data_IF_541240772831
#
_entry.id   IF_541240772831
#
_cell.length_a   1.000
_cell.length_b   1.000
_cell.length_c   1.000
_cell.angle_alpha   90.00
_cell.angle_beta   90.00
_cell.angle_gamma   90.00
#
_symmetry.space_group_name_H-M   'P 1'
#
loop_
_entity.id
_entity.type
_entity.pdbx_description
1 polymer ?
#
# COMPACT_ATOMS: atom_id res chain seq x y z
N UNK A 1 48.15 -41.60 -36.54
CA UNK A 1 48.00 -40.22 -35.24
C UNK A 1 46.41 -39.15 -35.32
N UNK A 2 46.68 -38.56 -37.00
CA UNK A 2 45.64 -37.68 -37.23
C UNK A 2 44.51 -38.29 -36.89
N UNK A 3 43.67 -38.98 -37.19
CA UNK A 3 42.40 -39.81 -36.99
C UNK A 3 42.23 -39.50 -35.10
N UNK A 4 43.32 -39.92 -34.69
CA UNK A 4 43.15 -39.54 -33.20
C UNK A 4 43.01 -38.51 -32.32
N UNK A 5 43.66 -37.64 -33.46
CA UNK A 5 43.53 -35.92 -32.84
C UNK A 5 42.48 -35.52 -33.33
N UNK A 6 41.98 -36.23 -34.05
CA UNK A 6 40.68 -35.56 -34.78
C UNK A 6 39.33 -35.98 -33.60
N UNK A 7 39.79 -36.82 -33.68
CA UNK A 7 38.51 -37.40 -32.81
C UNK A 7 38.72 -36.92 -31.01
N UNK A 8 39.89 -36.66 -30.48
CA UNK A 8 40.20 -36.12 -29.11
C UNK A 8 40.23 -34.49 -29.39
N UNK A 9 39.37 -33.81 -30.24
CA UNK A 9 39.35 -32.43 -30.84
C UNK A 9 37.63 -32.30 -30.59
N UNK A 10 37.21 -33.33 -31.54
CA UNK A 10 35.65 -33.47 -31.17
C UNK A 10 34.71 -33.81 -30.36
N UNK A 11 35.63 -34.54 -29.05
CA UNK A 11 35.59 -34.66 -27.79
C UNK A 11 35.41 -33.88 -26.89
N UNK A 12 36.86 -32.88 -26.84
CA UNK A 12 37.19 -31.18 -26.47
C UNK A 12 35.69 -30.73 -26.56
N UNK A 13 35.38 -30.40 -27.92
CA UNK A 13 34.26 -29.10 -28.41
C UNK A 13 32.72 -30.08 -27.90
N UNK A 14 32.74 -31.20 -27.94
CA UNK A 14 31.45 -31.29 -27.25
C UNK A 14 31.10 -31.20 -25.67
N UNK A 15 32.51 -31.94 -24.96
CA UNK A 15 32.49 -31.08 -23.61
C UNK A 15 32.45 -29.61 -23.57
N UNK A 16 33.04 -28.73 -24.45
CA UNK A 16 32.94 -27.53 -24.06
C UNK A 16 31.56 -26.91 -24.42
N UNK A 17 30.83 -27.45 -25.52
CA UNK A 17 29.66 -26.89 -25.43
C UNK A 17 28.62 -27.28 -24.46
N UNK A 18 28.95 -28.03 -23.58
CA UNK A 18 28.36 -28.81 -22.73
C UNK A 18 28.35 -28.30 -21.39
N UNK A 19 29.50 -27.21 -21.54
CA UNK A 19 29.55 -26.12 -20.03
C UNK A 19 28.90 -24.96 -20.29
N UNK A 20 28.36 -24.41 -21.64
CA UNK A 20 28.20 -22.86 -22.01
C UNK A 20 26.74 -22.38 -21.85
N UNK A 21 25.39 -23.98 -20.76
CA UNK A 21 24.40 -23.66 -20.53
C UNK A 21 24.25 -23.66 -19.29
N UNK A 22 25.10 -23.02 -18.43
CA UNK A 22 25.19 -22.92 -16.95
C UNK A 22 25.11 -21.78 -16.88
N UNK A 23 25.41 -20.91 -17.34
CA UNK A 23 25.12 -19.14 -17.00
C UNK A 23 24.27 -18.73 -17.01
N UNK A 24 23.10 -19.09 -16.16
CA UNK A 24 21.69 -18.30 -16.16
C UNK A 24 22.71 -17.64 -14.80
N UNK A 25 22.68 -16.46 -14.19
CA UNK A 25 23.14 -15.80 -13.20
C UNK A 25 21.93 -16.41 -12.65
N UNK A 26 21.34 -16.99 -11.47
CA UNK A 26 20.03 -16.85 -10.53
C UNK A 26 20.57 -15.21 -10.33
N UNK A 27 19.67 -14.18 -10.66
CA UNK A 27 19.73 -13.03 -10.17
C UNK A 27 18.40 -13.33 -9.05
N UNK A 28 19.18 -13.33 -7.84
CA UNK A 28 18.82 -14.43 -6.50
C UNK A 28 16.96 -13.10 -6.77
N UNK A 29 16.09 -13.90 -6.27
CA UNK A 29 14.91 -13.08 -5.51
C UNK A 29 15.38 -12.33 -3.98
N UNK A 30 16.25 -11.15 -4.22
CA UNK A 30 16.50 -10.16 -3.64
C UNK A 30 15.36 -9.53 -3.06
N UNK A 31 15.51 -9.90 -1.70
CA UNK A 31 14.37 -8.79 -0.96
C UNK A 31 14.47 -7.59 -1.16
N UNK A 32 13.75 -6.03 -1.85
CA UNK A 32 13.48 -5.45 -2.36
C UNK A 32 13.27 -4.39 -1.02
N UNK A 33 13.50 -4.92 0.11
CA UNK A 33 13.03 -4.40 1.68
C UNK A 33 11.93 -3.57 1.16
N UNK A 34 11.17 -2.42 2.31
CA UNK A 34 10.60 -1.61 2.78
C UNK A 34 10.58 -0.77 3.48
N UNK A 35 9.37 0.26 3.49
CA UNK A 35 9.18 0.67 4.96
C UNK A 35 8.55 0.03 5.84
N UNK A 36 8.44 0.54 7.18
CA UNK A 36 8.01 -0.14 8.64
C UNK A 36 6.04 -0.28 7.99
N UNK A 37 5.58 0.69 7.56
CA UNK A 37 4.07 0.22 7.27
C UNK A 37 3.77 0.32 5.88
N UNK A 38 4.77 -0.33 4.48
CA UNK A 38 4.53 -0.63 3.36
C UNK A 38 3.30 -1.13 2.92
N UNK A 39 2.47 -2.60 3.53
CA UNK A 39 1.33 -2.77 3.62
C UNK A 39 0.17 -1.87 3.76
N UNK A 40 0.80 -0.80 4.34
CA UNK A 40 -0.38 0.55 5.06
C UNK A 40 -0.60 1.20 3.84
N UNK A 41 0.91 1.75 3.83
CA UNK A 41 1.29 3.05 2.92
C UNK A 41 0.39 2.93 1.06
N UNK A 42 -0.34 3.92 0.47
CA UNK A 42 -0.73 3.84 -0.62
C UNK A 42 -1.51 5.26 -0.91
N UNK A 43 -1.97 5.22 -2.06
CA UNK A 43 -2.28 6.37 -2.74
C UNK A 43 -4.29 5.71 -2.58
N UNK A 44 -5.48 6.20 -2.37
CA UNK A 44 -6.80 5.52 -1.90
C UNK A 44 -7.96 6.52 -2.60
N UNK A 45 -8.66 5.37 -2.67
CA UNK A 45 -10.37 6.68 -3.50
C UNK A 45 -10.95 6.05 -2.32
N UNK A 46 -11.45 7.08 -1.54
CA UNK A 46 -12.33 6.86 -0.28
C UNK A 46 -13.47 7.90 -0.34
N UNK A 47 -14.54 7.29 -0.06
CA UNK A 47 -15.88 7.50 0.37
C UNK A 47 -16.07 7.81 1.92
N UNK A 48 -16.62 9.34 2.17
CA UNK A 48 -16.98 9.59 3.29
C UNK A 48 -18.56 9.64 3.95
N UNK A 49 -18.99 9.41 4.44
CA UNK A 49 -19.84 9.19 5.11
C UNK A 49 -20.55 9.62 6.80
N UNK A 50 -21.98 10.06 6.75
CA UNK A 50 -21.83 10.60 8.16
C UNK A 50 -22.24 9.40 9.31
N UNK A 51 -22.67 10.06 10.28
CA UNK A 51 -23.09 9.16 11.24
C UNK A 51 -24.57 8.24 11.25
N UNK A 52 -25.29 8.52 10.04
CA UNK A 52 -26.88 7.90 9.66
C UNK A 52 -26.52 6.90 8.33
N UNK A 53 -25.32 6.92 7.97
CA UNK A 53 -24.97 5.88 6.79
C UNK A 53 -25.02 7.16 5.32
N UNK A 54 -25.27 8.10 5.34
CA UNK A 54 -25.36 8.64 4.11
C UNK A 54 -24.36 9.36 3.54
N UNK A 55 -23.75 9.24 2.25
CA UNK A 55 -22.64 9.49 1.59
C UNK A 55 -22.58 11.01 1.71
N UNK A 56 -21.40 11.92 2.29
CA UNK A 56 -20.77 13.59 2.27
C UNK A 56 -20.51 13.28 1.00
N UNK A 57 -19.53 12.23 0.53
CA UNK A 57 -18.62 12.56 -0.66
C UNK A 57 -17.98 11.30 -0.74
N UNK A 58 -17.92 10.85 -2.18
CA UNK A 58 -17.32 9.76 -3.18
C UNK A 58 -16.00 10.00 -3.62
N UNK A 59 -15.19 8.87 -3.44
CA UNK A 59 -14.02 8.61 -3.68
C UNK A 59 -12.97 9.82 -4.11
N UNK A 60 -12.99 9.98 -3.20
CA UNK A 60 -11.73 11.78 -2.87
C UNK A 60 -10.05 11.06 -2.41
N UNK A 61 -9.39 11.53 -3.46
CA UNK A 61 -8.18 11.07 -2.91
C UNK A 61 -7.51 11.24 -1.65
N UNK A 62 -6.97 10.42 -1.38
CA UNK A 62 -6.33 10.53 0.19
C UNK A 62 -4.98 9.26 0.25
N UNK A 63 -3.80 9.59 1.01
CA UNK A 63 -2.91 9.29 0.84
C UNK A 63 -2.93 8.07 2.35
N UNK A 64 -1.67 6.95 2.66
CA UNK A 64 -1.17 7.10 3.55
C UNK A 64 0.25 6.89 3.33
N UNK A 65 0.96 6.78 4.34
CA UNK A 65 2.47 6.72 4.06
C UNK A 65 3.35 6.76 4.96
N UNK A 66 4.25 6.35 5.49
CA UNK A 66 5.78 6.01 6.32
C UNK A 66 6.44 7.24 7.11
N UNK A 67 6.04 7.49 8.24
CA UNK A 67 7.19 8.73 9.23
C UNK A 67 8.05 8.57 8.49
N UNK A 68 9.06 9.73 8.81
CA UNK A 68 10.14 9.74 8.85
C UNK A 68 10.98 8.71 10.37
N UNK A 69 10.30 8.39 10.93
CA UNK A 69 10.86 7.23 11.78
C UNK A 69 11.00 6.18 11.63
N UNK A 70 9.72 5.53 10.35
CA UNK A 70 10.15 4.44 10.40
C UNK A 70 9.91 3.34 11.57
N UNK A 71 8.85 3.42 12.19
CA UNK A 71 8.68 2.81 13.46
C UNK A 71 7.49 2.14 13.93
N UNK A 72 6.76 2.25 12.35
CA UNK A 72 5.70 1.02 12.49
C UNK A 72 4.25 2.73 12.66
N UNK A 73 4.73 3.56 13.03
CA UNK A 73 3.65 5.05 12.46
C UNK A 73 3.65 5.16 11.33
N UNK A 74 2.24 5.47 10.78
CA UNK A 74 1.91 6.15 9.01
C UNK A 74 1.33 7.42 9.06
N UNK A 75 1.47 8.25 8.55
CA UNK A 75 0.74 9.25 7.93
C UNK A 75 -0.81 8.62 7.62
N UNK A 76 -1.86 9.67 7.79
CA UNK A 76 -3.03 9.58 6.93
C UNK A 76 -3.08 11.17 6.61
N UNK A 77 -3.68 11.13 5.23
CA UNK A 77 -3.18 12.73 4.61
C UNK A 77 -4.52 12.35 3.45
N UNK A 78 -5.21 13.49 3.98
CA UNK A 78 -6.86 13.88 3.07
C UNK A 78 -5.96 15.13 2.12
N UNK A 79 -5.14 15.47 2.19
CA UNK A 79 -4.66 16.68 1.23
C UNK A 79 -5.77 17.91 1.69
N UNK A 80 -5.66 18.17 3.02
CA UNK A 80 -6.62 19.04 3.44
C UNK A 80 -8.08 19.54 2.93
N UNK A 81 -8.98 18.55 2.39
CA UNK A 81 -9.86 18.44 1.09
C UNK A 81 -11.04 18.36 1.93
N UNK A 82 -11.35 17.31 2.48
CA UNK A 82 -12.75 17.01 2.94
C UNK A 82 -12.39 16.74 4.34
N UNK A 83 -12.12 16.03 5.35
CA UNK A 83 -12.20 16.12 7.03
C UNK A 83 -10.75 17.18 7.37
N UNK A 84 -10.25 18.13 6.28
CA UNK A 84 -9.06 18.47 6.58
C UNK A 84 -7.77 18.20 7.58
N UNK A 85 -7.91 17.08 7.73
CA UNK A 85 -7.19 16.48 8.86
C UNK A 85 -5.54 15.70 8.01
N UNK A 86 -4.51 15.75 8.51
CA UNK A 86 -3.30 15.05 8.48
C UNK A 86 -2.66 14.59 9.62
N UNK A 87 -2.92 13.35 10.15
CA UNK A 87 -2.65 12.69 11.64
C UNK A 87 -1.63 11.43 11.73
N UNK A 88 -1.13 11.23 12.63
CA UNK A 88 -0.30 9.99 12.61
C UNK A 88 -1.32 8.67 13.23
N UNK A 89 -0.82 8.07 12.94
CA UNK A 89 -1.69 6.66 13.28
C UNK A 89 -0.72 5.76 13.85
N UNK A 90 -0.84 4.69 14.42
CA UNK A 90 -0.03 3.82 14.72
C UNK A 90 -0.78 2.46 14.16
N UNK A 91 0.48 1.60 13.42
CA UNK A 91 -0.23 0.01 12.54
C UNK A 91 0.13 -0.73 13.68
N UNK A 92 -0.54 -1.90 13.23
CA UNK A 92 -0.54 -3.24 13.84
C UNK A 92 -0.28 -3.72 12.79
N UNK A 93 0.07 -5.50 13.45
CA UNK A 93 0.87 -6.34 12.67
C UNK A 93 -0.77 -7.10 11.48
N UNK A 94 -1.93 -7.04 12.27
CA UNK A 94 -2.91 -7.37 11.94
C UNK A 94 -3.57 -7.29 10.44
N UNK A 95 -2.89 -5.99 10.08
CA UNK A 95 -3.30 -4.91 9.11
C UNK A 95 -4.67 -3.84 9.69
N UNK A 96 -4.56 -3.82 11.02
CA UNK A 96 -5.23 -2.58 11.82
C UNK A 96 -4.34 -1.44 12.31
N UNK A 97 -4.76 0.35 12.40
CA UNK A 97 -4.19 1.27 12.77
C UNK A 97 -5.31 1.66 13.37
N UNK A 98 -5.06 3.05 14.36
CA UNK A 98 -5.77 3.72 15.27
C UNK A 98 -4.73 4.88 15.50
N UNK A 99 -5.51 6.03 16.33
CA UNK A 99 -5.04 7.02 17.04
C UNK A 99 -5.96 7.42 17.85
N UNK A 100 -5.16 7.76 18.78
CA UNK A 100 -6.10 8.69 19.53
C UNK A 100 -5.89 10.04 19.96
N UNK A 101 -6.42 10.81 20.04
CA UNK A 101 -6.76 12.50 20.23
C UNK A 101 -5.23 13.13 18.90
N UNK A 102 -5.04 12.49 18.32
CA UNK A 102 -3.38 12.56 17.35
C UNK A 102 -3.94 14.23 16.96
N UNK A 103 -2.92 15.09 17.29
CA UNK A 103 -2.50 16.25 16.15
C UNK A 103 -2.84 16.45 14.67
N UNK A 104 -3.79 17.71 14.78
CA UNK A 104 -3.57 17.42 13.27
C UNK A 104 -2.74 18.43 12.37
N UNK A 105 -2.22 18.28 11.45
CA UNK A 105 -1.14 19.01 10.82
C UNK A 105 -2.03 20.51 9.91
N UNK A 106 -3.16 20.31 9.84
CA UNK A 106 -3.75 20.74 8.90
C UNK A 106 -4.27 21.94 9.92
N UNK A 107 -4.61 21.77 11.11
CA UNK A 107 -5.34 23.04 11.92
C UNK A 107 -5.49 22.73 13.56
N UNK A 108 -6.13 23.55 14.55
CA UNK A 108 -6.14 23.08 16.04
C UNK A 108 -7.13 21.68 16.43
N UNK A 109 -7.35 21.39 15.18
CA UNK A 109 -8.57 19.52 15.89
C UNK A 109 -7.41 18.97 16.53
N UNK A 110 -8.01 17.39 16.62
CA UNK A 110 -7.77 16.49 16.94
C UNK A 110 -8.51 15.47 16.41
N UNK A 111 -7.92 14.39 16.34
CA UNK A 111 -8.35 13.78 15.20
C UNK A 111 -8.16 11.90 16.23
N UNK A 112 -9.56 11.50 16.22
CA UNK A 112 -9.23 10.10 16.96
C UNK A 112 -9.93 9.31 16.00
N UNK A 113 -8.84 8.01 15.70
CA UNK A 113 -8.95 7.00 14.39
C UNK A 113 -9.31 5.61 15.36
N UNK A 114 -10.31 4.99 15.19
CA UNK A 114 -10.86 3.57 15.50
C UNK A 114 -10.99 2.79 14.24
N UNK A 115 -11.32 1.31 14.61
CA UNK A 115 -11.59 0.60 13.79
C UNK A 115 -10.90 0.63 12.10
N UNK A 116 -10.12 1.27 12.23
CA UNK A 116 -8.58 1.61 10.96
C UNK A 116 -8.54 -0.09 10.72
N UNK A 117 -8.85 0.05 9.24
CA UNK A 117 -8.45 -1.78 8.78
C UNK A 117 -7.21 -1.34 7.56
N UNK A 118 -6.67 -2.07 7.03
CA UNK A 118 -6.59 -2.60 5.14
C UNK A 118 -6.21 -3.87 5.19
N UNK A 119 -7.39 -4.14 4.64
CA UNK A 119 -7.72 -5.42 3.89
C UNK A 119 -6.95 -5.85 2.43
N UNK A 120 -6.28 -6.91 2.50
CA UNK A 120 -5.88 -6.98 1.09
C UNK A 120 -7.01 -7.70 0.08
N UNK A 121 -7.00 -7.69 -1.11
CA UNK A 121 -8.05 -7.52 -2.08
C UNK A 121 -9.10 -7.86 -1.90
N UNK A 122 -9.61 -6.92 -1.13
CA UNK A 122 -10.92 -6.56 -0.48
C UNK A 122 -12.14 -6.24 -1.25
N UNK A 123 -11.44 -5.42 -2.09
CA UNK A 123 -12.25 -4.44 -2.54
C UNK A 123 -12.45 -4.61 -4.29
N UNK A 124 -13.37 -3.77 -4.98
CA UNK A 124 -13.05 -4.10 -6.54
C UNK A 124 -12.60 -2.42 -7.12
N UNK A 125 -11.63 -2.12 -7.99
CA UNK A 125 -11.87 -0.72 -8.65
C UNK A 125 -13.43 -0.62 -9.41
N UNK A 126 -12.78 0.40 -9.94
CA UNK A 126 -14.33 0.95 -11.34
C UNK A 126 -14.00 0.03 -12.38
N UNK A 127 -12.90 -0.38 -12.89
CA UNK A 127 -12.50 -1.14 -14.20
C UNK A 127 -12.32 -2.23 -13.72
N UNK A 128 -13.22 -2.99 -12.56
CA UNK A 128 -13.13 -4.56 -11.89
C UNK A 128 -12.40 -4.80 -11.96
N UNK A 129 -11.23 -4.47 -10.96
CA UNK A 129 -9.93 -5.28 -10.91
C UNK A 129 -10.04 -5.86 -8.98
N UNK A 130 -9.11 -6.76 -8.63
CA UNK A 130 -9.49 -6.54 -7.31
C UNK A 130 -8.50 -6.40 -6.71
N UNK A 131 -8.75 -5.51 -5.37
CA UNK A 131 -7.53 -4.54 -4.85
C UNK A 131 -7.80 -4.20 -3.37
N UNK A 132 -6.88 -3.56 -2.70
CA UNK A 132 -6.31 -3.61 -1.32
C UNK A 132 -7.86 -2.55 -0.62
N UNK A 133 -8.90 -2.86 0.26
CA UNK A 133 -9.44 -1.85 1.00
C UNK A 133 -9.18 -1.41 2.41
N UNK A 134 -9.37 0.03 2.51
CA UNK A 134 -8.99 0.91 3.79
C UNK A 134 -10.59 1.11 4.43
N UNK A 135 -10.62 0.97 5.69
CA UNK A 135 -11.75 1.62 6.36
C UNK A 135 -11.15 2.00 7.42
N UNK A 136 -11.88 3.01 8.35
CA UNK A 136 -11.68 3.27 9.64
C UNK A 136 -12.86 4.44 9.53
N UNK A 137 -13.02 4.90 11.19
CA UNK A 137 -13.93 5.72 12.18
C UNK A 137 -12.88 6.97 12.34
N UNK A 138 -13.63 8.02 12.04
CA UNK A 138 -12.90 9.37 12.46
C UNK A 138 -13.53 9.79 13.19
N UNK A 139 -13.49 10.56 14.61
CA UNK A 139 -13.83 11.83 15.37
C UNK A 139 -13.08 12.75 15.67
N UNK A 140 -13.75 13.66 15.56
CA UNK A 140 -12.92 15.24 15.37
C UNK A 140 -13.42 15.66 16.40
N UNK A 141 -12.37 16.52 17.46
CA UNK A 141 -12.53 17.45 18.60
C UNK A 141 -13.69 18.10 18.56
N UNK A 142 -13.72 19.25 17.33
CA UNK A 142 -14.34 20.35 17.28
C UNK A 142 -16.38 19.75 17.15
N UNK A 143 -16.46 18.33 17.12
CA UNK A 143 -17.56 17.70 16.99
C UNK A 143 -17.45 16.52 18.23
N UNK A 144 -17.21 16.46 19.07
CA UNK A 144 -17.03 15.46 19.99
C UNK A 144 -18.74 14.57 20.04
N UNK A 145 -18.62 13.09 20.30
CA UNK A 145 -19.43 12.05 20.17
C UNK A 145 -19.94 11.65 18.52
N UNK A 146 -19.58 12.85 17.14
CA UNK A 146 -20.13 12.28 16.15
C UNK A 146 -19.10 11.24 15.32
N UNK A 147 -19.01 10.35 15.21
CA UNK A 147 -18.35 9.34 13.92
C UNK A 147 -18.70 9.33 12.48
N UNK A 148 -17.71 9.55 11.80
CA UNK A 148 -17.59 10.11 10.29
C UNK A 148 -17.01 8.14 10.19
N UNK A 149 -17.57 7.48 9.12
CA UNK A 149 -17.22 6.48 8.33
C UNK A 149 -16.49 6.80 6.96
N UNK A 150 -15.01 6.23 7.31
CA UNK A 150 -14.11 6.09 5.76
C UNK A 150 -14.26 4.82 5.02
N UNK A 151 -14.94 4.73 3.98
CA UNK A 151 -14.20 3.33 3.36
C UNK A 151 -13.77 3.80 1.80
N UNK A 152 -12.85 2.75 1.33
CA UNK A 152 -12.30 2.80 -0.03
C UNK A 152 -11.87 1.99 -0.49
N UNK A 153 -11.10 2.01 -1.32
CA UNK A 153 -10.10 0.97 -2.27
C UNK A 153 -8.85 1.75 -3.05
N UNK A 154 -8.01 1.08 -2.90
CA UNK A 154 -6.74 1.24 -3.34
C UNK A 154 -6.70 2.01 -4.91
N UNK A 155 -5.89 3.11 -5.13
CA UNK A 155 -5.95 3.08 -6.47
C UNK A 155 -4.84 2.66 -7.16
N UNK A 156 -5.66 2.38 -8.75
CA UNK A 156 -4.89 1.42 -9.57
C UNK A 156 -3.40 2.22 -10.36
N UNK A 157 -3.93 3.45 -10.78
CA UNK A 157 -3.29 4.25 -11.46
C UNK A 157 -4.06 3.95 -12.66
N UNK A 158 -4.72 3.08 -13.50
CA UNK A 158 -5.08 3.02 -14.47
C UNK A 158 -6.19 4.08 -14.56
N UNK A 159 -6.17 4.37 -16.07
CA UNK A 159 -7.13 5.57 -16.40
C UNK A 159 -8.47 5.84 -16.10
N UNK A 160 -8.75 4.21 -16.01
CA UNK A 160 -10.86 3.51 -16.65
C UNK A 160 -10.95 3.65 -14.89
N UNK A 161 -9.74 3.59 -14.05
CA UNK A 161 -9.69 3.25 -12.52
C UNK A 161 -10.33 5.04 -11.64
N UNK A 162 -9.83 6.06 -12.42
CA UNK A 162 -9.75 7.15 -11.95
C UNK A 162 -11.43 7.95 -11.76
N UNK A 163 -11.57 8.85 -10.93
CA UNK A 163 -13.36 9.36 -10.73
C UNK A 163 -13.40 10.51 -11.05
#
# INVERSE_FOLDING_TARGET
>A
MKNLKQNITKAIMVLFVLTVFSSCDETGSTDPGGTSVEKFAGEWYISLYDPTGAAISEHDLFDTYNTAANDGTMWLDDHNYLGKFKIKATTEKDGTFSANSAINEYNARTVTITEGKVEQNAATSKGGHTVDKISFNAEFSDEPGVIYYYEGHRRTGFYEDEY
#
